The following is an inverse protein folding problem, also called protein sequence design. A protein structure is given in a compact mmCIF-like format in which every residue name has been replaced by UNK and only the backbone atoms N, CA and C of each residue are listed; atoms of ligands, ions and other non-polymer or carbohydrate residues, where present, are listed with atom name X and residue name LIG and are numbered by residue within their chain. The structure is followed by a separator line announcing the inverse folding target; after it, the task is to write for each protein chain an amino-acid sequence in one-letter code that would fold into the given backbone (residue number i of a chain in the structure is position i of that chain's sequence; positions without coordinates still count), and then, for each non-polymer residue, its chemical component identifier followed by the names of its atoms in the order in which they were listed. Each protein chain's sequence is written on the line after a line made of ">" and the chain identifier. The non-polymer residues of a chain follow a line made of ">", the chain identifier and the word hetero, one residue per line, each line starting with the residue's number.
data_IF_291833018246
#
_entry.id   IF_291833018246
#
_cell.length_a   1.000
_cell.length_b   1.000
_cell.length_c   1.000
_cell.angle_alpha   90.00
_cell.angle_beta   90.00
_cell.angle_gamma   90.00
#
_symmetry.space_group_name_H-M   'P 1'
#
loop_
_entity.id
_entity.type
_entity.pdbx_description
1 polymer ?
#
# COMPACT_ATOMS: atom_id res chain seq x y z
N UNK A 1 -40.94 45.16 -9.98
CA UNK A 1 -39.51 46.09 -10.00
C UNK A 1 -38.49 45.43 -9.78
N UNK A 2 -37.58 45.43 -9.04
CA UNK A 2 -36.29 44.62 -8.87
C UNK A 2 -36.13 45.39 -7.78
N UNK A 3 -35.90 44.84 -6.72
CA UNK A 3 -35.20 45.77 -5.06
C UNK A 3 -33.73 45.80 -5.15
N UNK A 4 -33.31 47.02 -4.68
CA UNK A 4 -32.35 47.24 -4.77
C UNK A 4 -31.28 46.92 -3.47
N UNK A 5 -30.19 46.60 -3.65
CA UNK A 5 -29.62 46.13 -1.81
C UNK A 5 -29.19 47.27 -1.38
N UNK A 6 -28.39 48.66 -2.70
CA UNK A 6 -28.41 49.69 -1.48
C UNK A 6 -28.14 50.91 -2.93
N UNK A 7 -28.16 52.02 -1.59
CA UNK A 7 -27.91 53.45 -2.81
C UNK A 7 -27.29 53.92 -2.03
N UNK A 8 -26.23 54.42 -2.29
CA UNK A 8 -25.22 55.44 -2.01
C UNK A 8 -24.76 57.02 -2.72
N UNK A 9 -25.50 57.76 -1.84
CA UNK A 9 -25.77 59.44 -2.42
C UNK A 9 -23.78 59.97 -2.80
N UNK A 10 -23.65 60.35 -3.92
CA UNK A 10 -22.49 61.55 -4.09
C UNK A 10 -22.10 62.92 -4.18
N UNK A 11 -21.72 63.61 -4.44
CA UNK A 11 -21.68 64.98 -4.71
C UNK A 11 -21.91 64.64 -6.24
N UNK A 12 -22.84 64.84 -7.09
CA UNK A 12 -23.15 64.86 -8.05
C UNK A 12 -23.25 63.55 -9.48
N UNK A 13 -23.38 62.50 -8.30
CA UNK A 13 -24.04 61.37 -8.86
C UNK A 13 -24.71 59.74 -7.59
N UNK A 14 -25.19 59.59 -7.78
CA UNK A 14 -25.91 58.50 -7.09
C UNK A 14 -25.66 57.04 -7.41
N UNK A 15 -25.48 56.41 -6.66
CA UNK A 15 -24.85 54.54 -6.59
C UNK A 15 -26.07 54.00 -6.80
N UNK A 16 -26.44 52.82 -7.02
CA UNK A 16 -27.20 51.76 -6.92
C UNK A 16 -26.74 50.71 -7.19
N UNK A 17 -26.65 50.06 -5.96
CA UNK A 17 -26.05 48.54 -5.78
C UNK A 17 -27.25 47.62 -6.26
N UNK A 18 -26.93 45.91 -7.33
CA UNK A 18 -28.01 45.42 -7.42
C UNK A 18 -27.45 43.89 -7.47
N UNK A 19 -28.26 43.26 -7.00
CA UNK A 19 -27.26 41.96 -7.13
C UNK A 19 -28.50 40.99 -7.35
N UNK A 20 -28.47 39.94 -8.20
CA UNK A 20 -29.34 38.96 -8.77
C UNK A 20 -28.47 37.38 -9.04
N UNK A 21 -29.11 36.21 -8.45
CA UNK A 21 -28.41 35.30 -9.27
C UNK A 21 -29.77 34.59 -10.40
N UNK A 22 -28.83 34.27 -11.02
CA UNK A 22 -29.13 33.72 -12.92
C UNK A 22 -29.23 32.46 -12.58
N UNK A 23 -29.99 31.63 -12.79
CA UNK A 23 -29.69 30.00 -13.22
C UNK A 23 -29.14 30.13 -14.43
N UNK A 24 -27.96 29.76 -14.37
CA UNK A 24 -27.35 29.36 -15.22
C UNK A 24 -27.60 27.17 -16.01
N UNK A 25 -27.60 26.89 -17.49
CA UNK A 25 -27.52 25.26 -17.76
C UNK A 25 -26.43 25.28 -18.34
N UNK A 26 -25.94 24.02 -18.78
CA UNK A 26 -25.02 23.56 -19.66
C UNK A 26 -24.61 24.37 -21.32
N UNK A 27 -25.60 24.55 -21.65
CA UNK A 27 -25.89 25.37 -22.74
C UNK A 27 -25.52 26.74 -22.53
N UNK A 28 -25.51 27.88 -20.98
CA UNK A 28 -25.33 28.72 -20.64
C UNK A 28 -24.14 29.66 -21.34
N UNK A 29 -23.38 29.76 -22.25
CA UNK A 29 -21.56 30.61 -22.27
C UNK A 29 -21.65 31.46 -22.62
N UNK A 30 -22.89 32.59 -22.36
CA UNK A 30 -22.42 34.06 -22.34
C UNK A 30 -24.23 34.68 -21.72
N UNK A 31 -24.16 35.14 -21.04
CA UNK A 31 -24.90 36.04 -20.34
C UNK A 31 -24.92 38.01 -20.68
N UNK A 32 -26.17 37.79 -20.86
CA UNK A 32 -25.83 39.54 -22.12
C UNK A 32 -26.77 40.31 -20.58
N UNK A 33 -26.37 41.39 -20.40
CA UNK A 33 -26.85 42.34 -19.23
C UNK A 33 -27.18 43.39 -19.42
N UNK A 34 -28.67 44.06 -19.66
CA UNK A 34 -28.76 45.49 -20.24
C UNK A 34 -29.35 45.81 -18.95
N UNK A 35 -28.95 47.46 -18.59
CA UNK A 35 -30.20 48.44 -17.76
C UNK A 35 -31.10 48.98 -18.12
N UNK A 36 -32.27 49.04 -18.00
CA UNK A 36 -33.43 49.88 -17.85
C UNK A 36 -33.81 50.45 -16.64
N UNK A 37 -33.83 52.14 -16.85
CA UNK A 37 -34.41 52.92 -15.54
C UNK A 37 -35.48 53.24 -16.02
N UNK A 38 -36.84 53.45 -14.66
CA UNK A 38 -37.76 54.53 -14.88
C UNK A 38 -37.66 55.12 -13.90
N UNK A 39 -38.00 56.05 -14.06
CA UNK A 39 -38.31 57.71 -12.72
C UNK A 39 -39.91 57.60 -13.08
N UNK A 40 -39.81 57.33 -11.80
CA UNK A 40 -41.43 58.09 -11.32
C UNK A 40 -41.58 59.45 -10.62
N UNK A 41 -41.80 60.85 -11.17
CA UNK A 41 -42.41 61.47 -9.92
C UNK A 41 -43.39 61.70 -9.23
N UNK A 42 -43.37 62.71 -8.42
CA UNK A 42 -44.24 62.44 -7.01
C UNK A 42 -45.88 62.97 -7.15
N UNK A 43 -45.68 63.57 -8.80
CA UNK A 43 -46.99 63.33 -9.63
C UNK A 43 -47.56 62.42 -10.19
N UNK A 44 -46.92 61.06 -10.61
CA UNK A 44 -47.43 59.33 -10.72
C UNK A 44 -46.95 59.82 -12.32
N UNK A 45 -46.13 61.11 -12.96
CA UNK A 45 -45.55 60.94 -14.12
C UNK A 45 -44.66 60.42 -14.22
N UNK A 46 -44.08 59.51 -15.51
CA UNK A 46 -43.34 58.46 -15.46
C UNK A 46 -42.19 58.64 -16.61
N UNK A 47 -40.72 59.04 -16.33
CA UNK A 47 -40.20 58.59 -17.67
C UNK A 47 -39.14 57.62 -17.69
N UNK A 48 -38.90 56.60 -19.02
CA UNK A 48 -37.98 55.60 -18.98
C UNK A 48 -37.15 56.53 -19.53
N UNK A 49 -36.07 55.51 -19.26
CA UNK A 49 -34.49 55.80 -19.42
C UNK A 49 -34.33 55.05 -20.59
N UNK A 50 -33.54 55.58 -21.57
CA UNK A 50 -33.01 54.23 -22.88
C UNK A 50 -32.36 53.18 -21.99
N UNK A 51 -32.33 52.42 -22.89
CA UNK A 51 -31.58 51.40 -22.11
C UNK A 51 -30.17 51.66 -22.29
N UNK A 52 -29.30 51.13 -21.09
CA UNK A 52 -27.92 50.79 -21.28
C UNK A 52 -27.26 50.00 -22.49
N UNK A 53 -26.13 50.32 -22.72
CA UNK A 53 -24.94 49.31 -23.26
C UNK A 53 -25.42 48.23 -22.95
N UNK A 54 -25.26 47.09 -23.96
CA UNK A 54 -25.44 45.58 -23.48
C UNK A 54 -23.89 44.91 -22.97
N UNK A 55 -23.97 44.58 -21.45
CA UNK A 55 -22.77 43.83 -20.89
C UNK A 55 -22.37 42.39 -21.23
N UNK A 56 -21.69 41.54 -22.04
CA UNK A 56 -21.33 40.84 -22.23
C UNK A 56 -20.66 39.81 -20.66
N UNK A 57 -20.97 38.87 -20.45
CA UNK A 57 -20.10 38.08 -19.47
C UNK A 57 -20.23 36.73 -19.87
N UNK A 58 -18.86 36.37 -20.06
CA UNK A 58 -18.69 34.93 -20.75
C UNK A 58 -18.51 34.20 -19.28
N UNK A 59 -19.64 32.67 -19.48
CA UNK A 59 -19.73 31.69 -18.34
C UNK A 59 -19.34 30.38 -19.03
N UNK A 60 -18.01 30.63 -17.64
CA UNK A 60 -17.05 29.46 -18.24
C UNK A 60 -17.75 28.37 -17.12
N UNK A 61 -17.97 27.43 -18.02
CA UNK A 61 -17.91 26.01 -17.46
C UNK A 61 -17.20 25.41 -16.74
N UNK A 62 -16.75 25.00 -15.55
CA UNK A 62 -15.77 24.26 -14.99
C UNK A 62 -15.95 22.64 -15.77
N UNK A 63 -16.66 22.12 -16.53
CA UNK A 63 -16.73 21.02 -16.61
C UNK A 63 -16.06 20.55 -17.85
N UNK A 64 -15.76 22.09 -18.88
CA UNK A 64 -14.69 22.58 -20.24
C UNK A 64 -13.09 22.17 -19.63
N UNK A 65 -13.08 21.72 -18.10
CA UNK A 65 -11.55 22.09 -18.33
C UNK A 65 -11.23 20.62 -17.46
N UNK A 66 -12.49 19.74 -17.42
CA UNK A 66 -12.03 18.44 -16.67
C UNK A 66 -11.92 17.05 -17.60
N UNK A 67 -10.76 16.33 -17.27
CA UNK A 67 -10.83 15.34 -18.40
C UNK A 67 -11.82 14.37 -17.90
N UNK A 68 -13.03 14.55 -18.73
CA UNK A 68 -14.19 13.38 -18.32
C UNK A 68 -13.96 11.76 -18.61
N UNK A 69 -12.40 11.47 -19.17
CA UNK A 69 -12.32 10.47 -19.25
C UNK A 69 -12.60 9.10 -18.20
N UNK A 70 -12.57 8.54 -18.79
CA UNK A 70 -12.47 7.04 -17.37
C UNK A 70 -10.92 6.65 -17.29
N UNK A 71 -10.92 7.17 -15.97
CA UNK A 71 -9.69 7.15 -15.10
C UNK A 71 -9.76 5.79 -14.29
N UNK A 72 -8.27 5.05 -14.51
CA UNK A 72 -7.76 4.11 -14.29
C UNK A 72 -6.80 4.12 -12.91
N UNK A 73 -7.08 3.55 -11.81
CA UNK A 73 -5.83 3.67 -10.53
C UNK A 73 -4.79 3.32 -10.96
N UNK A 74 -3.95 3.88 -10.92
CA UNK A 74 -2.29 3.92 -10.61
C UNK A 74 -1.72 3.55 -9.43
N UNK A 75 -1.12 2.42 -9.69
CA UNK A 75 -0.21 1.68 -8.44
C UNK A 75 0.73 1.50 -8.53
N UNK A 76 1.60 2.90 -7.66
CA UNK A 76 2.98 2.65 -7.67
C UNK A 76 3.01 1.41 -6.91
N UNK A 77 3.97 0.18 -7.38
CA UNK A 77 4.95 -0.49 -6.70
C UNK A 77 6.66 -0.22 -6.32
N UNK A 78 7.01 -0.85 -5.78
CA UNK A 78 8.76 -0.58 -5.51
C UNK A 78 8.54 -2.24 -6.17
N UNK A 79 9.87 -2.09 -6.76
CA UNK A 79 10.25 -3.20 -7.54
C UNK A 79 11.22 -3.72 -6.79
N UNK A 80 11.01 -5.01 -5.67
CA UNK A 80 11.74 -5.69 -4.49
C UNK A 80 12.01 -7.04 -5.64
N UNK A 81 13.01 -7.30 -5.56
CA UNK A 81 13.59 -8.89 -5.90
C UNK A 81 13.78 -9.30 -4.58
N UNK A 82 13.34 -10.90 -3.94
CA UNK A 82 13.31 -11.63 -3.37
C UNK A 82 13.65 -13.05 -3.96
N UNK A 83 15.25 -12.80 -2.99
CA UNK A 83 15.37 -14.09 -3.39
C UNK A 83 15.63 -14.95 -1.53
N UNK A 84 15.62 -16.33 -2.06
CA UNK A 84 15.11 -17.42 -0.86
C UNK A 84 16.20 -18.25 -0.67
N UNK A 85 17.09 -18.82 -0.03
CA UNK A 85 17.92 -19.85 0.37
C UNK A 85 16.88 -20.96 1.66
N UNK A 86 17.40 -21.97 1.33
CA UNK A 86 17.31 -22.90 2.44
C UNK A 86 18.77 -23.68 2.69
N UNK A 87 19.34 -23.34 3.95
CA UNK A 87 20.31 -23.93 4.41
C UNK A 87 20.11 -24.97 5.83
N UNK A 88 20.40 -26.12 5.66
CA UNK A 88 20.24 -27.03 6.91
C UNK A 88 21.80 -26.95 8.03
N UNK A 89 21.14 -26.32 8.93
CA UNK A 89 22.53 -26.19 9.64
C UNK A 89 21.90 -27.21 11.23
N UNK A 90 22.67 -27.65 11.43
CA UNK A 90 22.59 -29.16 12.32
C UNK A 90 23.19 -28.21 13.81
N UNK A 91 22.41 -28.41 15.17
CA UNK A 91 22.85 -28.40 15.89
C UNK A 91 22.60 -29.77 17.37
N UNK A 92 23.38 -29.43 18.24
CA UNK A 92 23.35 -30.57 19.07
C UNK A 92 22.05 -30.27 19.96
N UNK A 93 21.97 -31.52 20.43
CA UNK A 93 20.37 -31.69 21.15
C UNK A 93 20.59 -30.40 22.06
N UNK A 94 19.36 -29.93 22.52
CA UNK A 94 19.24 -28.78 23.36
C UNK A 94 20.28 -28.06 23.48
N UNK A 95 20.80 -27.45 22.05
CA UNK A 95 21.88 -26.84 22.15
C UNK A 95 21.86 -25.69 20.55
N UNK A 96 21.77 -24.03 21.10
CA UNK A 96 22.08 -23.09 20.46
C UNK A 96 23.16 -22.93 19.95
N UNK A 97 24.10 -23.52 20.14
CA UNK A 97 25.56 -22.94 19.68
C UNK A 97 25.70 -23.18 17.87
N UNK A 98 26.07 -22.53 17.24
CA UNK A 98 26.51 -23.21 15.86
C UNK A 98 28.10 -23.14 15.88
N UNK A 99 28.11 -24.44 15.85
CA UNK A 99 28.98 -25.29 15.02
C UNK A 99 29.44 -25.67 13.65
N UNK A 100 30.72 -25.11 13.13
CA UNK A 100 30.98 -25.27 11.63
C UNK A 100 31.34 -26.35 12.08
N UNK A 101 32.12 -27.26 12.99
CA UNK A 101 32.75 -28.53 12.94
C UNK A 101 31.58 -29.17 13.31
N UNK A 102 30.53 -29.45 13.31
CA UNK A 102 29.00 -30.62 13.19
C UNK A 102 28.88 -30.47 11.61
N UNK A 103 28.84 -31.85 11.37
CA UNK A 103 28.31 -32.75 10.17
C UNK A 103 28.90 -31.68 9.20
N UNK A 104 27.58 -30.92 7.94
CA UNK A 104 27.74 -30.27 7.04
C UNK A 104 27.71 -28.69 6.94
N UNK A 105 28.18 -28.01 8.33
CA UNK A 105 27.95 -26.59 8.84
C UNK A 105 28.61 -26.19 7.74
N UNK A 106 29.60 -26.50 7.97
CA UNK A 106 31.12 -25.41 7.33
C UNK A 106 30.62 -25.17 6.26
N UNK A 107 30.34 -25.97 5.21
CA UNK A 107 30.10 -25.80 3.64
C UNK A 107 28.74 -25.14 3.52
N UNK A 108 27.50 -25.18 4.80
CA UNK A 108 26.11 -24.95 4.70
C UNK A 108 26.92 -23.25 4.92
N UNK A 109 27.52 -23.15 5.86
CA UNK A 109 27.62 -21.29 6.46
C UNK A 109 28.56 -20.81 5.35
N UNK A 110 29.37 -21.59 4.62
CA UNK A 110 30.40 -20.77 3.72
C UNK A 110 29.38 -20.51 2.68
N UNK A 111 28.05 -21.38 2.32
CA UNK A 111 27.11 -21.06 1.12
C UNK A 111 26.80 -19.69 1.37
N UNK A 112 26.06 -19.27 2.83
CA UNK A 112 25.42 -18.33 3.23
C UNK A 112 26.52 -17.05 3.14
N UNK A 113 27.75 -17.02 4.13
CA UNK A 113 28.77 -16.09 3.93
C UNK A 113 28.60 -15.56 1.97
N UNK A 114 29.16 -16.25 1.58
CA UNK A 114 29.55 -15.99 0.28
C UNK A 114 28.51 -15.47 -0.34
N UNK A 115 26.54 -16.16 -0.16
CA UNK A 115 25.92 -15.65 -0.90
C UNK A 115 25.77 -14.06 -0.31
N UNK A 116 25.81 -14.10 0.70
CA UNK A 116 25.80 -12.81 1.39
C UNK A 116 26.73 -11.49 1.00
N UNK A 117 28.02 -12.16 0.87
CA UNK A 117 29.11 -11.52 0.22
C UNK A 117 28.66 -10.82 -1.34
N UNK A 118 28.49 -11.82 -2.15
CA UNK A 118 28.10 -11.82 -3.46
C UNK A 118 26.80 -10.27 -3.67
N UNK A 119 26.00 -10.42 -3.03
CA UNK A 119 24.41 -10.11 -2.72
C UNK A 119 24.89 -8.30 -2.28
N UNK A 120 26.17 -8.38 -1.93
CA UNK A 120 26.18 -6.92 -1.09
C UNK A 120 27.61 -6.39 -1.82
N UNK A 121 28.38 -7.24 -2.47
CA UNK A 121 29.18 -6.57 -3.64
C UNK A 121 28.60 -6.71 -5.09
N UNK A 122 27.29 -6.77 -5.43
CA UNK A 122 26.55 -6.81 -6.51
C UNK A 122 26.16 -5.09 -6.63
N UNK A 123 26.82 -4.33 -7.82
CA UNK A 123 26.46 -2.95 -8.10
C UNK A 123 25.15 -2.82 -8.81
N UNK A 124 24.17 -3.60 -8.70
CA UNK A 124 23.01 -3.62 -9.66
C UNK A 124 21.91 -3.50 -8.58
N UNK A 125 21.93 -4.05 -7.20
CA UNK A 125 20.91 -3.82 -6.27
C UNK A 125 21.53 -3.51 -4.64
N UNK A 126 20.56 -3.42 -4.21
CA UNK A 126 20.53 -2.81 -2.75
C UNK A 126 20.13 -4.03 -1.84
N UNK A 127 20.67 -4.41 -1.30
CA UNK A 127 20.12 -5.68 0.32
C UNK A 127 19.11 -4.58 1.27
N UNK A 128 17.84 -4.39 0.69
CA UNK A 128 17.32 -3.72 1.67
C UNK A 128 16.84 -4.60 3.34
N UNK A 129 16.94 -5.87 3.27
CA UNK A 129 17.09 -6.49 4.53
C UNK A 129 16.93 -8.57 3.98
N UNK A 130 17.64 -8.91 4.97
CA UNK A 130 17.87 -10.29 4.95
C UNK A 130 17.43 -10.71 6.43
N UNK A 131 15.98 -11.54 6.12
CA UNK A 131 15.15 -12.35 6.93
C UNK A 131 16.02 -13.63 7.05
N UNK A 132 15.87 -13.93 8.32
CA UNK A 132 16.78 -15.16 8.84
C UNK A 132 16.10 -15.89 9.69
N UNK A 133 15.03 -16.80 9.24
CA UNK A 133 14.17 -17.83 10.04
C UNK A 133 14.50 -18.95 10.17
N UNK A 134 14.79 -19.32 11.42
CA UNK A 134 15.40 -20.68 12.18
C UNK A 134 13.98 -21.41 12.47
N UNK A 135 14.04 -22.78 12.36
CA UNK A 135 13.01 -23.62 12.18
C UNK A 135 13.29 -24.90 13.03
N UNK A 136 12.64 -25.56 14.03
CA UNK A 136 12.75 -26.73 14.88
C UNK A 136 11.79 -27.60 14.37
N UNK A 137 11.99 -28.91 14.37
CA UNK A 137 11.15 -30.18 14.64
C UNK A 137 10.06 -30.12 15.55
N UNK A 138 9.05 -30.90 15.37
CA UNK A 138 7.95 -31.35 16.13
C UNK A 138 8.13 -32.06 17.54
N UNK A 139 9.22 -32.20 17.75
CA UNK A 139 10.12 -33.33 18.33
C UNK A 139 10.00 -32.79 20.32
N UNK A 140 9.51 -32.98 21.18
CA UNK A 140 9.17 -32.38 22.43
C UNK A 140 8.44 -31.15 22.49
N UNK A 141 8.15 -30.19 23.79
CA UNK A 141 7.21 -29.22 23.83
C UNK A 141 7.28 -28.41 22.75
N UNK A 142 6.34 -27.64 22.62
CA UNK A 142 6.45 -26.38 21.75
C UNK A 142 7.04 -25.19 22.37
N UNK A 143 6.87 -25.22 23.59
CA UNK A 143 7.41 -23.72 23.91
C UNK A 143 8.94 -24.15 24.28
N UNK A 144 9.34 -25.46 24.30
CA UNK A 144 10.79 -25.76 24.06
C UNK A 144 11.31 -25.79 22.90
N UNK A 145 10.57 -26.37 21.70
CA UNK A 145 10.87 -26.29 20.65
C UNK A 145 11.44 -24.37 20.29
N UNK A 146 10.00 -23.20 20.53
CA UNK A 146 9.94 -22.18 20.57
C UNK A 146 11.73 -21.09 20.90
N UNK A 147 11.64 -21.86 22.24
CA UNK A 147 12.77 -20.81 22.63
C UNK A 147 14.20 -21.44 22.13
N UNK A 148 14.36 -23.03 21.57
CA UNK A 148 15.28 -23.52 20.70
C UNK A 148 16.05 -23.03 19.73
N UNK A 149 14.75 -22.64 18.53
CA UNK A 149 14.05 -22.03 17.71
C UNK A 149 14.66 -20.64 17.61
N UNK A 150 14.36 -19.98 18.52
CA UNK A 150 14.77 -18.58 18.58
C UNK A 150 16.22 -18.21 18.88
N UNK A 151 16.78 -19.04 20.29
CA UNK A 151 18.24 -19.08 20.05
C UNK A 151 18.94 -19.11 19.57
N UNK A 152 18.88 -20.53 18.48
CA UNK A 152 19.29 -20.83 17.32
C UNK A 152 19.53 -19.85 16.13
N UNK A 153 18.12 -18.85 16.00
CA UNK A 153 18.08 -17.99 14.82
C UNK A 153 18.88 -17.06 15.71
N UNK A 154 19.04 -16.23 16.66
CA UNK A 154 20.02 -15.65 17.04
C UNK A 154 21.54 -15.92 17.20
N UNK A 155 21.62 -16.98 17.48
CA UNK A 155 23.48 -17.24 17.62
C UNK A 155 23.98 -17.54 16.18
N UNK A 156 23.14 -18.03 15.08
CA UNK A 156 23.50 -18.07 13.94
C UNK A 156 23.57 -16.24 13.29
N UNK A 157 22.66 -15.11 13.40
CA UNK A 157 22.66 -13.87 13.38
C UNK A 157 24.22 -13.74 14.30
N UNK A 158 24.24 -13.93 15.38
CA UNK A 158 25.91 -13.43 16.02
C UNK A 158 27.46 -13.62 15.32
N UNK A 159 26.88 -15.40 14.89
CA UNK A 159 27.69 -16.17 13.88
C UNK A 159 28.01 -15.29 12.63
N UNK A 160 27.60 -14.50 11.80
CA UNK A 160 27.49 -14.22 10.94
C UNK A 160 28.03 -12.88 11.45
N UNK A 161 27.76 -11.87 12.09
CA UNK A 161 27.92 -10.98 12.24
C UNK A 161 29.92 -11.08 13.03
N UNK A 162 30.38 -11.81 13.25
CA UNK A 162 31.75 -12.33 13.67
C UNK A 162 32.60 -12.39 12.44
N UNK A 163 31.95 -12.94 11.26
CA UNK A 163 32.47 -13.18 9.81
C UNK A 163 32.13 -12.30 8.87
N UNK A 164 30.88 -11.47 8.69
CA UNK A 164 31.09 -10.65 7.55
C UNK A 164 31.20 -9.42 8.23
N UNK A 165 30.88 -8.92 9.53
CA UNK A 165 30.52 -7.64 10.06
C UNK A 165 29.56 -7.04 10.67
N UNK A 166 29.97 -5.63 10.90
CA UNK A 166 28.44 -4.91 11.68
C UNK A 166 27.67 -4.71 10.78
N UNK A 167 27.17 -4.49 9.48
CA UNK A 167 26.86 -4.65 9.02
C UNK A 167 25.96 -5.51 8.90
N UNK A 168 25.66 -6.49 9.37
CA UNK A 168 25.05 -7.55 9.26
C UNK A 168 23.80 -7.19 10.56
N UNK A 169 24.08 -6.29 11.80
CA UNK A 169 23.27 -6.67 12.47
C UNK A 169 21.94 -5.45 12.08
N UNK A 170 22.26 -4.58 11.43
CA UNK A 170 21.10 -3.58 11.01
C UNK A 170 20.42 -4.59 9.66
N UNK A 171 21.32 -5.32 8.62
CA UNK A 171 20.68 -5.93 7.74
C UNK A 171 19.78 -6.95 8.14
N UNK A 172 20.32 -7.77 9.03
CA UNK A 172 19.31 -9.17 9.15
C UNK A 172 18.37 -9.08 10.38
N UNK A 173 17.77 -9.23 9.85
CA UNK A 173 16.42 -9.53 11.22
C UNK A 173 16.07 -11.04 10.88
N UNK A 174 16.02 -11.35 12.36
CA UNK A 174 15.75 -12.38 13.05
C UNK A 174 14.22 -13.15 13.27
N UNK A 175 13.66 -13.82 12.80
CA UNK A 175 12.86 -14.99 12.92
C UNK A 175 12.57 -16.16 13.37
N UNK A 176 11.70 -16.87 14.32
CA UNK A 176 11.56 -18.26 14.20
C UNK A 176 10.59 -18.95 14.28
N UNK A 177 10.48 -20.36 13.84
CA UNK A 177 9.24 -21.37 14.14
C UNK A 177 9.57 -22.46 14.81
N UNK A 178 8.23 -22.45 15.79
CA UNK A 178 8.82 -23.20 17.02
C UNK A 178 8.54 -24.49 16.39
N UNK A 179 7.77 -24.66 15.40
CA UNK A 179 7.54 -26.43 15.17
C UNK A 179 7.05 -25.93 13.69
N UNK A 180 7.78 -26.52 12.25
CA UNK A 180 7.90 -26.11 10.85
C UNK A 180 6.41 -27.68 10.57
N UNK A 181 5.32 -27.48 11.02
CA UNK A 181 3.83 -28.36 10.90
C UNK A 181 3.75 -28.10 9.14
N UNK A 182 3.97 -26.77 8.61
CA UNK A 182 3.54 -26.78 7.37
C UNK A 182 4.45 -27.58 6.16
N UNK A 183 6.06 -27.26 6.43
CA UNK A 183 6.94 -28.25 5.82
C UNK A 183 6.71 -29.29 6.07
N UNK A 184 6.52 -30.29 7.15
CA UNK A 184 5.99 -31.31 7.51
C UNK A 184 5.17 -32.33 6.81
N UNK A 185 4.23 -31.69 6.99
CA UNK A 185 3.17 -31.61 6.11
C UNK A 185 2.87 -31.33 4.37
N UNK A 186 4.07 -30.42 3.75
CA UNK A 186 4.41 -30.81 2.74
C UNK A 186 5.54 -31.94 2.22
N UNK A 187 5.87 -32.14 3.30
CA UNK A 187 6.87 -33.77 3.15
C UNK A 187 6.67 -34.72 2.92
N UNK A 188 5.40 -35.12 4.02
CA UNK A 188 4.69 -36.20 4.19
C UNK A 188 3.44 -36.59 3.01
N UNK A 189 3.10 -35.45 2.17
CA UNK A 189 2.36 -35.37 1.02
C UNK A 189 3.40 -35.43 0.01
N UNK A 190 4.47 -35.39 0.10
CA UNK A 190 5.28 -35.68 -1.03
C UNK A 190 5.91 -37.41 -1.17
N UNK A 191 5.65 -37.88 0.29
CA UNK A 191 6.27 -39.04 -0.13
C UNK A 191 5.50 -40.09 0.17
N UNK A 192 5.40 -40.83 -1.30
CA UNK A 192 4.51 -41.85 -1.55
C UNK A 192 4.48 -43.26 -0.67
N UNK A 193 5.62 -42.92 0.00
CA UNK A 193 6.14 -44.22 0.15
C UNK A 193 5.61 -44.63 1.79
N UNK A 194 4.93 -43.42 2.61
CA UNK A 194 4.82 -43.31 3.93
C UNK A 194 2.95 -44.24 3.90
N UNK A 195 3.15 -45.38 4.60
CA UNK A 195 1.83 -45.58 4.96
C UNK A 195 0.93 -44.54 5.67
N UNK A 196 -0.47 -44.60 5.48
CA UNK A 196 -1.79 -44.33 6.38
C UNK A 196 -1.29 -42.46 6.46
N UNK A 197 -0.27 -42.17 5.14
CA UNK A 197 -0.41 -40.80 4.72
C UNK A 197 -1.42 -39.46 4.74
N UNK A 198 -2.41 -40.30 4.15
CA UNK A 198 -3.38 -39.26 4.33
C UNK A 198 -4.33 -38.63 5.47
N UNK A 199 -4.02 -40.42 6.38
CA UNK A 199 -4.91 -39.90 7.81
C UNK A 199 -4.25 -39.09 8.65
N UNK A 200 -3.12 -39.14 8.21
CA UNK A 200 -1.95 -38.17 9.48
C UNK A 200 -1.83 -36.75 9.16
N UNK A 201 -2.20 -36.32 7.55
CA UNK A 201 -2.45 -35.51 6.80
C UNK A 201 -3.91 -34.63 7.42
N UNK A 202 -4.57 -35.72 7.60
CA UNK A 202 -5.98 -34.81 8.17
C UNK A 202 -5.74 -34.61 9.87
N UNK A 203 -5.20 -35.50 10.12
CA UNK A 203 -4.63 -34.67 11.53
C UNK A 203 -4.01 -33.90 12.17
N UNK A 204 -3.19 -33.85 11.53
CA UNK A 204 -2.61 -32.41 11.31
C UNK A 204 -3.03 -31.28 10.99
N UNK A 205 -4.18 -31.29 9.94
CA UNK A 205 -5.04 -30.26 10.02
C UNK A 205 -6.16 -29.96 10.96
N UNK A 206 -6.43 -31.25 11.27
CA UNK A 206 -8.16 -31.10 12.64
C UNK A 206 -7.06 -30.73 13.66
N UNK A 207 -6.17 -31.13 14.09
CA UNK A 207 -5.86 -31.15 15.69
C UNK A 207 -4.60 -29.80 15.90
N UNK A 208 -5.16 -28.63 16.51
CA UNK A 208 -4.91 -27.10 16.56
C UNK A 208 -3.38 -27.53 18.09
N UNK A 209 -3.71 -27.80 18.45
CA UNK A 209 -2.72 -28.18 19.72
C UNK A 209 -1.46 -28.82 19.21
N UNK A 210 -0.50 -28.42 19.29
CA UNK A 210 0.90 -28.44 18.62
C UNK A 210 1.12 -29.86 19.44
N UNK A 211 1.81 -29.88 20.64
CA UNK A 211 1.87 -30.98 21.65
C UNK A 211 1.30 -32.14 21.06
N UNK A 212 -0.49 -31.72 21.33
CA UNK A 212 -1.18 -32.86 21.19
C UNK A 212 -1.08 -33.49 20.02
N UNK A 213 -1.28 -32.76 18.82
CA UNK A 213 -1.01 -33.29 17.64
C UNK A 213 0.45 -34.45 17.21
N UNK A 214 1.74 -33.93 17.75
CA UNK A 214 2.90 -34.57 18.15
C UNK A 214 2.02 -36.16 18.94
N UNK A 215 1.73 -35.45 19.85
CA UNK A 215 1.52 -37.44 20.65
C UNK A 215 0.49 -38.05 20.16
N UNK A 216 -0.46 -37.58 19.29
CA UNK A 216 -1.38 -38.83 18.30
C UNK A 216 -1.12 -39.09 17.67
N UNK A 217 -0.28 -38.63 16.92
CA UNK A 217 0.53 -39.04 15.54
C UNK A 217 1.50 -40.35 16.38
N UNK A 218 1.88 -40.03 17.60
CA UNK A 218 3.00 -40.80 17.92
C UNK A 218 2.04 -42.33 18.75
N UNK A 219 1.16 -42.12 19.21
CA UNK A 219 0.41 -43.15 19.61
C UNK A 219 -0.75 -43.81 18.47
N UNK A 220 -1.14 -43.17 17.61
CA UNK A 220 -1.60 -43.62 16.63
C UNK A 220 -1.04 -44.50 15.84
N UNK A 221 0.34 -43.79 15.29
CA UNK A 221 1.09 -43.91 14.56
C UNK A 221 2.49 -44.24 14.45
N UNK A 222 3.05 -45.06 15.36
CA UNK A 222 3.99 -45.51 16.09
C UNK A 222 5.21 -45.51 14.73
N UNK A 223 4.86 -46.65 14.03
CA UNK A 223 5.87 -46.56 12.57
C UNK A 223 5.96 -45.55 11.61
N UNK A 224 5.26 -45.08 11.01
CA UNK A 224 5.17 -43.72 10.92
C UNK A 224 5.65 -42.66 11.32
N UNK A 225 5.46 -42.73 12.46
CA UNK A 225 6.18 -41.48 13.72
C UNK A 225 7.50 -42.08 13.52
N UNK A 226 7.97 -43.08 13.29
CA UNK A 226 9.24 -43.38 13.50
C UNK A 226 10.21 -42.85 12.55
N UNK A 227 9.69 -43.58 11.62
CA UNK A 227 10.12 -42.94 9.89
C UNK A 227 9.90 -41.46 10.29
N UNK A 228 8.74 -40.59 9.95
CA UNK A 228 9.07 -39.38 10.07
C UNK A 228 10.39 -38.79 10.90
N UNK A 229 10.26 -39.26 12.10
CA UNK A 229 11.23 -38.22 12.79
C UNK A 229 12.87 -38.82 12.44
N UNK A 230 12.96 -40.09 11.77
CA UNK A 230 14.28 -40.34 11.77
C UNK A 230 14.53 -39.72 10.06
N UNK A 231 13.58 -39.69 9.17
CA UNK A 231 13.87 -39.66 7.88
C UNK A 231 13.28 -37.68 7.44
N UNK A 232 12.37 -37.35 8.43
CA UNK A 232 11.84 -36.05 7.94
C UNK A 232 12.38 -35.08 8.90
N UNK A 233 12.15 -35.37 10.16
CA UNK A 233 12.59 -33.74 10.98
C UNK A 233 13.87 -33.29 11.13
N UNK A 234 15.02 -34.18 10.31
CA UNK A 234 16.07 -33.24 10.24
C UNK A 234 16.02 -32.44 9.52
N UNK A 235 15.28 -32.42 8.56
CA UNK A 235 15.00 -30.87 7.24
C UNK A 235 14.33 -30.44 7.79
N UNK A 236 13.26 -30.14 8.97
CA UNK A 236 12.64 -29.72 9.66
C UNK A 236 13.53 -28.40 10.12
N UNK A 237 14.74 -28.96 10.93
CA UNK A 237 15.77 -28.22 11.42
C UNK A 237 16.36 -27.34 10.94
N UNK A 238 15.80 -26.36 9.84
CA UNK A 238 16.43 -26.08 9.08
C UNK A 238 16.80 -24.11 9.17
N UNK A 239 17.51 -23.35 8.60
CA UNK A 239 17.58 -21.93 8.43
C UNK A 239 17.23 -21.43 6.71
N UNK A 240 16.35 -20.47 6.67
CA UNK A 240 15.78 -20.02 5.46
C UNK A 240 16.37 -18.70 5.77
N UNK A 241 17.14 -18.19 4.79
CA UNK A 241 17.42 -17.18 4.54
C UNK A 241 16.63 -16.28 3.30
N UNK A 242 16.03 -15.16 3.78
CA UNK A 242 15.23 -14.51 2.69
C UNK A 242 15.99 -13.30 2.34
N UNK A 243 16.16 -12.87 1.45
CA UNK A 243 17.13 -11.82 1.06
C UNK A 243 15.73 -10.68 0.23
N UNK A 244 15.47 -9.40 0.41
CA UNK A 244 15.14 -8.60 -0.25
C UNK A 244 15.99 -7.79 -0.40
N UNK A 245 16.00 -7.18 -2.25
CA UNK A 245 16.67 -6.62 -2.74
C UNK A 245 15.79 -5.51 -3.49
N UNK A 246 16.46 -4.42 -3.62
CA UNK A 246 15.95 -3.57 -4.07
C UNK A 246 17.18 -3.03 -5.32
N UNK A 247 16.68 -2.88 -6.92
CA UNK A 247 17.51 -2.45 -7.66
C UNK A 247 17.87 -0.91 -7.77
N UNK A 248 19.22 -0.77 -8.06
CA UNK A 248 19.61 0.34 -8.05
C UNK A 248 18.83 1.22 -9.33
N UNK A 249 18.32 2.43 -9.31
CA UNK A 249 17.77 3.63 -10.00
C UNK A 249 16.91 2.90 -10.42
N UNK A 250 15.88 1.92 -9.98
CA UNK A 250 14.57 1.58 -9.91
C UNK A 250 13.70 1.33 -8.73
N UNK A 251 13.86 3.43 -8.14
CA UNK A 251 13.10 2.78 -6.40
C UNK A 251 11.26 2.89 -6.76
N UNK A 252 10.67 3.44 -8.09
CA UNK A 252 9.15 3.10 -8.13
C UNK A 252 9.05 2.79 -9.92
N UNK A 253 8.16 2.04 -9.80
CA UNK A 253 6.97 1.68 -11.15
C UNK A 253 6.33 1.80 -10.90
N UNK A 254 5.25 2.84 -11.65
CA UNK A 254 4.25 3.24 -12.24
C UNK A 254 3.37 2.09 -13.33
N UNK A 255 2.40 1.02 -12.61
CA UNK A 255 1.66 0.04 -13.18
C UNK A 255 0.20 0.86 -13.35
N UNK A 256 -0.29 0.84 -14.56
CA UNK A 256 -1.53 1.13 -15.06
C UNK A 256 -2.34 0.29 -14.59
N UNK A 257 -3.47 0.05 -13.52
CA UNK A 257 -4.02 -0.97 -13.32
C UNK A 257 -5.75 -1.10 -14.42
N UNK A 258 -6.21 -2.09 -14.41
CA UNK A 258 -7.48 -2.15 -15.43
C UNK A 258 -8.97 -1.68 -14.21
N UNK A 259 -8.50 -0.91 -13.11
CA UNK A 259 -9.54 -0.75 -11.63
C UNK A 259 -9.65 0.68 -11.87
N UNK A 260 -10.78 1.08 -12.25
CA UNK A 260 -11.59 2.26 -12.47
C UNK A 260 -11.20 3.40 -11.02
N UNK A 261 -10.83 4.42 -11.34
CA UNK A 261 -10.82 5.50 -9.93
C UNK A 261 -11.85 6.05 -9.72
N UNK A 262 -12.34 5.24 -8.77
CA UNK A 262 -14.15 5.92 -8.51
C UNK A 262 -14.25 6.94 -7.76
N UNK A 263 -12.96 7.27 -6.75
CA UNK A 263 -13.14 8.64 -6.46
C UNK A 263 -13.14 10.08 -7.12
N UNK A 264 -11.90 9.27 -8.41
CA UNK A 264 -11.93 10.64 -9.39
C UNK A 264 -13.33 10.61 -10.39
N UNK A 265 -13.71 9.62 -10.58
CA UNK A 265 -15.12 9.54 -11.08
C UNK A 265 -16.09 10.32 -10.65
N UNK A 266 -16.38 9.82 -9.41
CA UNK A 266 -17.12 10.59 -8.23
C UNK A 266 -17.14 11.93 -8.33
N UNK A 267 -15.74 12.36 -8.23
CA UNK A 267 -15.94 13.62 -8.93
C UNK A 267 -16.04 14.49 -9.74
N UNK A 268 -15.67 13.95 -10.63
CA UNK A 268 -16.34 14.29 -11.76
C UNK A 268 -17.81 14.28 -12.51
N UNK A 269 -18.96 13.40 -11.72
CA UNK A 269 -20.22 13.20 -11.55
C UNK A 269 -20.57 14.51 -10.96
N UNK A 270 -20.35 14.19 -9.67
CA UNK A 270 -20.67 15.59 -8.45
C UNK A 270 -20.43 16.72 -9.19
N UNK A 271 -18.98 16.99 -10.07
CA UNK A 271 -19.32 18.23 -10.94
C UNK A 271 -20.26 18.16 -11.98
N UNK A 272 -20.80 17.71 -12.91
CA UNK A 272 -21.73 17.28 -13.52
C UNK A 272 -23.13 18.09 -13.00
N UNK A 273 -23.04 17.18 -12.10
CA UNK A 273 -24.23 17.57 -11.17
C UNK A 273 -24.05 19.13 -10.14
N UNK A 274 -23.25 19.68 -10.58
CA UNK A 274 -22.71 21.45 -10.46
C UNK A 274 -22.55 21.24 -8.56
N UNK A 275 -22.72 19.79 -8.08
CA UNK A 275 -22.47 19.84 -6.76
C UNK A 275 -20.75 20.16 -6.32
N UNK A 276 -20.07 21.50 -6.76
CA UNK A 276 -19.22 22.02 -6.67
C UNK A 276 -17.72 21.76 -5.42
N UNK A 277 -18.18 22.19 -4.51
CA UNK A 277 -18.34 21.93 -3.14
C UNK A 277 -17.54 20.42 -2.79
N UNK A 278 -18.44 19.45 -2.98
CA UNK A 278 -18.00 18.43 -2.80
C UNK A 278 -17.30 17.44 -3.91
N UNK A 279 -17.56 17.92 -5.26
CA UNK A 279 -16.82 17.51 -5.92
C UNK A 279 -15.07 18.15 -5.79
N UNK A 280 -14.91 19.04 -5.29
CA UNK A 280 -13.88 19.78 -5.07
C UNK A 280 -12.90 18.30 -4.03
N UNK A 281 -13.67 17.94 -3.15
CA UNK A 281 -13.19 17.12 -2.19
C UNK A 281 -12.93 15.87 -2.54
N UNK A 282 -13.57 15.22 -3.72
CA UNK A 282 -12.89 14.45 -3.83
C UNK A 282 -12.03 14.20 -5.18
N UNK A 283 -11.23 15.19 -5.34
CA UNK A 283 -11.00 15.88 -6.29
C UNK A 283 -9.63 16.44 -6.22
N UNK A 284 -9.28 16.97 -4.71
CA UNK A 284 -8.13 17.38 -4.19
C UNK A 284 -7.11 16.75 -4.33
N UNK A 285 -7.04 15.24 -3.67
CA UNK A 285 -5.90 14.49 -3.75
C UNK A 285 -5.10 14.37 -5.38
N UNK A 286 -6.16 14.63 -6.47
CA UNK A 286 -5.61 15.04 -7.71
C UNK A 286 -4.57 15.89 -8.19
N UNK A 287 -4.61 17.17 -7.12
CA UNK A 287 -3.92 18.59 -7.96
C UNK A 287 -2.53 18.34 -7.84
N UNK A 288 -2.07 17.68 -7.01
CA UNK A 288 -0.69 17.63 -7.55
C UNK A 288 0.20 16.79 -8.65
N UNK A 289 -1.08 15.68 -9.58
CA UNK A 289 -0.44 15.07 -10.51
C UNK A 289 -0.68 15.62 -11.89
N UNK A 290 -0.73 16.95 -12.26
CA UNK A 290 -0.68 17.22 -13.32
C UNK A 290 -1.97 17.23 -14.00
N UNK A 291 -2.89 16.46 -13.73
CA UNK A 291 -3.71 16.28 -14.42
C UNK A 291 -5.03 17.14 -14.11
N UNK A 292 -5.52 18.37 -13.34
CA UNK A 292 -6.77 19.22 -13.56
C UNK A 292 -5.76 20.15 -13.19
N UNK A 293 -6.05 21.78 -14.05
CA UNK A 293 -6.10 22.69 -14.36
C UNK A 293 -7.24 23.35 -13.10
N UNK A 294 -8.26 22.60 -12.68
CA UNK A 294 -9.15 22.99 -11.94
C UNK A 294 -9.02 23.84 -10.68
N UNK A 295 -7.83 23.52 -10.04
CA UNK A 295 -8.13 24.37 -8.91
C UNK A 295 -7.53 26.00 -8.89
N UNK A 296 -6.78 25.96 -10.43
CA UNK A 296 -6.46 27.30 -10.37
C UNK A 296 -7.17 28.38 -11.24
N UNK A 297 -8.51 28.01 -11.70
CA UNK A 297 -9.46 28.76 -12.20
C UNK A 297 -10.80 29.24 -11.13
N UNK A 298 -11.05 28.41 -10.18
CA UNK A 298 -11.64 29.06 -9.49
C UNK A 298 -11.33 30.26 -8.36
N UNK A 299 -11.78 31.61 -8.75
CA UNK A 299 -11.71 32.38 -7.79
C UNK A 299 -11.83 32.29 -6.47
N UNK A 300 -11.13 32.53 -5.76
CA UNK A 300 -11.14 32.01 -4.19
C UNK A 300 -12.22 33.36 -3.57
N UNK A 301 -13.34 32.89 -3.17
CA UNK A 301 -14.05 33.96 -2.35
C UNK A 301 -12.87 34.95 -1.81
N UNK A 302 -11.71 34.94 -1.30
CA UNK A 302 -10.83 35.72 -0.58
C UNK A 302 -9.65 36.66 -1.40
N UNK A 303 -9.90 36.29 -3.09
CA UNK A 303 -8.77 36.91 -3.39
C UNK A 303 -9.28 38.87 -3.56
N UNK A 304 -8.78 39.99 -3.01
CA UNK A 304 -9.43 41.18 -2.94
C UNK A 304 -9.11 41.35 -4.20
N UNK A 305 -10.11 41.88 -4.47
CA UNK A 305 -10.79 42.77 -5.78
C UNK A 305 -9.35 43.36 -6.52
N UNK A 306 -8.29 43.07 -7.56
CA UNK A 306 -7.59 44.10 -7.53
C UNK A 306 -8.32 45.09 -8.49
N UNK A 307 -8.27 46.09 -8.19
CA UNK A 307 -9.16 47.19 -8.71
C UNK A 307 -8.26 47.79 -9.89
#
# INVERSE_FOLDING_TARGET
>A
GVRLDSVAAHPGHISYYYSQEVPTDETSKTMLVTLQGRVVALDDSSYTLPPSDTLTYHVSSMLSFVDTTTRYKIKVISKYATVQDRNYIQFLVNDTRVLDTLGKNAAQLGKIQARMAELIAQQEFYVDSVVLTASASPEGRFNRNRTLAQGRAHALKGYLQERIGPQVDTLVRVRWVAEDWPELAARIRGDESLPQRAEILELIAAEKDPDRREQVIRERYPAEYQNIKENVYPWLRAVTMRYDLRRRGMIRDTIHTREVDTAYMRGVDLLQKRRYAKALYNLLEYRDRNTVCLLYTSPSPRDPKTS
#
